data_IF_667641291956
#
_entry.id   IF_667641291956
#
_cell.length_a   1.000
_cell.length_b   1.000
_cell.length_c   1.000
_cell.angle_alpha   90.00
_cell.angle_beta   90.00
_cell.angle_gamma   90.00
#
_symmetry.space_group_name_H-M   'P 1'
#
loop_
_entity.id
_entity.type
_entity.pdbx_description
1 polymer ?
#
# COMPACT_ATOMS: atom_id res chain seq x y z
N UNK A 1 -5.31 -13.92 5.47
CA UNK A 1 -6.11 -12.86 6.19
C UNK A 1 -4.84 -11.89 6.52
N UNK A 2 -4.92 -11.16 5.63
CA UNK A 2 -3.86 -9.44 5.66
C UNK A 2 -4.54 -8.95 6.51
N UNK A 3 -3.05 -8.04 7.23
CA UNK A 3 -3.37 -7.13 8.58
C UNK A 3 -3.41 -5.79 7.50
N UNK A 4 -4.88 -4.98 7.89
CA UNK A 4 -5.37 -3.40 7.00
C UNK A 4 -5.07 -2.77 8.45
N UNK A 5 -4.07 -1.70 8.33
CA UNK A 5 -4.17 -0.47 9.29
C UNK A 5 -4.99 0.55 8.76
N UNK A 6 -5.80 1.00 9.61
CA UNK A 6 -6.61 2.33 10.22
C UNK A 6 -5.84 3.68 9.20
N UNK A 7 -4.60 3.66 8.71
CA UNK A 7 -4.01 4.13 8.34
C UNK A 7 -3.97 4.04 6.63
N UNK A 8 -4.03 3.01 6.22
CA UNK A 8 -4.36 2.52 4.63
C UNK A 8 -6.10 2.86 4.36
N UNK A 9 -6.83 2.45 5.31
CA UNK A 9 -8.11 2.38 5.08
C UNK A 9 -8.54 3.97 5.16
N UNK A 10 -8.27 5.12 5.76
CA UNK A 10 -8.33 6.43 5.57
C UNK A 10 -7.40 6.96 4.36
N UNK A 11 -6.30 6.71 3.67
CA UNK A 11 -5.38 6.99 2.60
C UNK A 11 -6.24 6.32 1.75
N UNK A 12 -7.14 5.44 1.52
CA UNK A 12 -7.61 4.67 0.75
C UNK A 12 -9.20 5.79 0.16
N UNK A 13 -9.82 6.39 1.33
CA UNK A 13 -10.70 6.94 1.57
C UNK A 13 -10.97 8.54 0.91
N UNK A 14 -9.06 8.87 1.10
CA UNK A 14 -8.90 10.40 0.95
C UNK A 14 -8.66 10.26 -0.53
N UNK A 15 -7.95 9.27 -1.21
CA UNK A 15 -7.16 9.01 -2.80
C UNK A 15 -7.79 8.21 -3.98
N UNK A 16 -8.76 7.45 -3.31
CA UNK A 16 -9.58 6.18 -3.84
C UNK A 16 -10.98 6.79 -4.45
N UNK A 17 -11.61 6.64 -3.28
CA UNK A 17 -13.53 7.18 -3.09
C UNK A 17 -13.83 7.34 -2.08
N UNK A 18 -14.42 7.86 -1.68
CA UNK A 18 -14.62 8.09 0.23
C UNK A 18 -15.87 6.93 -0.21
N UNK A 19 -15.44 6.34 0.90
CA UNK A 19 -16.65 4.68 1.46
C UNK A 19 -16.39 4.44 2.61
N UNK A 20 -17.12 3.90 2.80
CA UNK A 20 -17.41 3.42 4.32
C UNK A 20 -15.98 2.93 4.54
N UNK A 21 -15.78 2.30 6.22
CA UNK A 21 -13.98 1.55 6.20
C UNK A 21 -14.35 0.21 6.03
N UNK A 22 -15.76 -0.37 5.96
CA UNK A 22 -16.21 -1.96 5.94
C UNK A 22 -15.81 -2.19 4.30
N UNK A 23 -16.05 -1.40 3.58
CA UNK A 23 -16.18 -1.25 2.03
C UNK A 23 -14.03 -1.22 2.01
N UNK A 24 -13.95 0.08 2.13
CA UNK A 24 -12.24 0.18 1.73
C UNK A 24 -12.06 -1.03 2.63
N UNK A 25 -11.78 -1.93 3.61
CA UNK A 25 -11.35 -2.92 4.04
C UNK A 25 -11.48 -3.88 2.92
N UNK A 26 -12.95 -4.48 2.27
CA UNK A 26 -13.34 -5.46 1.27
C UNK A 26 -12.40 -4.94 0.14
N UNK A 27 -12.23 -3.71 -0.16
CA UNK A 27 -11.12 -3.36 -1.28
C UNK A 27 -9.83 -3.70 -1.30
N UNK A 28 -9.46 -3.45 -0.38
CA UNK A 28 -7.92 -3.98 0.27
C UNK A 28 -7.50 -5.33 0.46
N UNK A 29 -8.75 -5.97 1.14
CA UNK A 29 -8.80 -7.42 1.68
C UNK A 29 -8.90 -8.15 0.16
N UNK A 30 -8.12 -8.04 -1.05
CA UNK A 30 -8.21 -9.08 -1.92
C UNK A 30 -7.30 -9.83 -2.62
N UNK A 31 -7.81 -11.29 -3.19
CA UNK A 31 -7.00 -12.06 -3.26
C UNK A 31 -5.20 -11.77 -3.96
N UNK A 32 -5.47 -10.84 -4.78
CA UNK A 32 -4.24 -10.21 -5.19
C UNK A 32 -3.06 -9.73 -4.08
N UNK A 33 -3.79 -8.63 -3.11
CA UNK A 33 -3.10 -8.26 -1.87
C UNK A 33 -2.95 -9.41 -0.89
N UNK A 34 -3.40 -10.46 -0.95
CA UNK A 34 -3.10 -11.86 0.19
C UNK A 34 -2.33 -12.75 -0.74
N UNK A 35 -2.23 -12.71 -1.87
CA UNK A 35 -1.18 -13.16 -2.58
C UNK A 35 0.26 -12.67 -2.57
N UNK A 36 0.28 -10.84 -2.80
CA UNK A 36 1.29 -10.46 -2.58
C UNK A 36 1.81 -10.35 -1.07
N UNK A 37 1.42 -10.58 0.10
CA UNK A 37 2.12 -10.43 1.33
C UNK A 37 2.53 -12.40 1.54
N UNK A 38 2.18 -12.92 0.95
CA UNK A 38 2.59 -14.44 0.77
C UNK A 38 4.02 -14.27 0.26
N UNK A 39 4.28 -13.48 -1.02
CA UNK A 39 4.82 -13.47 -1.75
C UNK A 39 6.35 -12.84 -1.23
N UNK A 40 5.87 -11.98 -0.46
CA UNK A 40 6.41 -10.65 -0.01
C UNK A 40 6.77 -9.25 -1.06
N UNK A 41 5.74 -9.42 -1.79
CA UNK A 41 5.59 -8.12 -3.07
C UNK A 41 5.68 -6.61 -1.88
N UNK A 42 6.39 -5.90 -1.97
CA UNK A 42 6.30 -4.29 -1.23
C UNK A 42 5.09 -3.83 -2.17
N UNK A 43 4.60 -4.21 -3.31
CA UNK A 43 3.77 -3.08 -4.04
C UNK A 43 2.63 -3.81 -4.75
N UNK A 44 1.55 -3.34 -4.76
CA UNK A 44 0.63 -4.26 -5.56
C UNK A 44 -0.11 -3.11 -6.68
N UNK A 45 -0.88 -3.14 -7.72
CA UNK A 45 -1.76 -2.07 -8.35
C UNK A 45 -3.30 -2.76 -8.39
N UNK A 46 -3.87 -1.98 -7.77
CA UNK A 46 -5.30 -1.73 -8.46
C UNK A 46 -6.01 -1.83 -9.34
N UNK A 47 -6.72 -2.30 -9.52
CA UNK A 47 -7.52 -1.97 -11.04
C UNK A 47 -8.73 -0.68 -11.51
N UNK A 48 -8.52 -0.62 -10.24
CA UNK A 48 -8.23 1.58 -10.27
C UNK A 48 -7.35 2.19 -10.43
N UNK A 49 -5.75 1.77 -10.66
CA UNK A 49 -4.90 2.52 -10.97
C UNK A 49 -3.56 3.14 -10.11
N UNK A 50 -4.33 2.71 -8.64
CA UNK A 50 -3.70 3.13 -7.26
C UNK A 50 -2.74 1.61 -7.02
N UNK A 51 -1.90 2.20 -5.81
CA UNK A 51 -0.83 1.01 -5.37
C UNK A 51 -0.94 1.26 -4.14
N UNK A 52 -1.38 -0.33 -3.66
CA UNK A 52 -0.89 -0.36 -2.07
C UNK A 52 1.04 -0.52 -2.16
N UNK A 53 0.89 -0.05 -0.88
CA UNK A 53 2.24 -0.33 -0.23
C UNK A 53 1.88 -1.75 0.67
N UNK A 54 2.59 -2.68 0.64
CA UNK A 54 2.68 -4.01 1.64
C UNK A 54 3.79 -4.08 2.75
N UNK A 55 3.95 -4.07 3.88
CA UNK A 55 5.17 -3.70 4.90
C UNK A 55 4.59 -5.06 5.73
N UNK A 56 5.77 -6.04 5.88
CA UNK A 56 5.77 -6.92 6.84
C UNK A 56 4.38 -7.90 7.21
N UNK A 57 3.83 -8.11 5.78
CA UNK A 57 2.29 -8.81 5.79
C UNK A 57 1.41 -7.84 6.11
N UNK A 58 1.51 -6.46 5.95
CA UNK A 58 0.26 -5.59 7.07
C UNK A 58 0.36 -4.45 5.41
N UNK A 59 -1.00 -4.46 5.06
CA UNK A 59 -1.52 -2.91 4.57
C UNK A 59 -0.88 -1.75 4.95
N UNK A 60 0.42 -0.80 4.62
CA UNK A 60 0.12 -0.07 5.12
C UNK A 60 -0.27 1.27 4.94
N UNK A 61 -0.67 2.05 3.49
CA UNK A 61 -0.73 3.21 2.59
C UNK A 61 -1.07 2.63 1.25
N UNK A 62 -1.90 3.54 0.69
CA UNK A 62 -2.30 3.91 -0.65
C UNK A 62 -1.85 4.32 -1.17
N UNK A 63 -1.22 4.58 -2.03
CA UNK A 63 -0.65 5.91 -3.51
C UNK A 63 -1.03 6.18 -4.21
N UNK A 64 -1.23 7.57 -4.61
CA UNK A 64 -2.09 7.61 -5.58
C UNK A 64 -1.78 7.23 -7.12
N UNK A 65 -2.47 6.90 -8.52
CA UNK A 65 -2.54 6.52 -9.72
C UNK A 65 -1.12 7.22 -10.26
N UNK A 66 -0.88 8.71 -10.17
CA UNK A 66 0.29 9.19 -10.70
C UNK A 66 1.70 9.37 -9.90
N UNK A 67 1.73 8.28 -9.29
CA UNK A 67 3.14 8.57 -8.82
C UNK A 67 3.99 8.15 -9.69
N UNK A 68 4.96 8.63 -10.19
CA UNK A 68 6.09 8.39 -10.88
C UNK A 68 6.88 7.30 -10.34
N UNK A 69 7.74 6.52 -10.75
CA UNK A 69 8.43 5.59 -10.61
C UNK A 69 10.00 6.26 -9.63
N UNK A 70 10.09 7.11 -10.23
CA UNK A 70 11.49 7.92 -9.69
C UNK A 70 11.38 8.48 -8.15
N UNK A 71 10.02 8.44 -7.53
CA UNK A 71 9.94 8.86 -6.36
C UNK A 71 9.56 7.63 -5.63
N UNK A 72 9.52 7.02 -6.08
CA UNK A 72 9.26 6.12 -5.35
C UNK A 72 10.65 4.79 -5.02
N UNK A 73 11.58 5.28 -6.33
CA UNK A 73 12.98 4.69 -6.41
C UNK A 73 13.91 5.27 -5.21
N UNK A 74 13.35 6.69 -5.10
CA UNK A 74 13.91 7.56 -3.85
C UNK A 74 13.90 7.22 -2.82
N UNK A 75 12.69 6.90 -2.26
CA UNK A 75 12.18 6.26 -0.48
C UNK A 75 13.19 5.23 -0.46
N UNK A 76 13.20 4.18 -1.69
CA UNK A 76 14.28 2.86 -1.58
C UNK A 76 15.55 3.26 -1.02
N UNK A 77 15.94 4.46 -0.97
CA UNK A 77 17.47 4.61 -0.17
C UNK A 77 17.45 5.22 0.98
N UNK A 78 16.21 5.57 1.31
CA UNK A 78 15.64 6.23 3.41
C UNK A 78 15.53 4.99 4.32
N UNK A 79 15.89 3.92 3.81
CA UNK A 79 14.93 2.71 4.61
C UNK A 79 16.65 1.90 5.49
N UNK A 80 17.70 1.82 4.22
CA UNK A 80 19.26 1.18 4.53
C UNK A 80 20.23 2.31 5.02
N UNK A 81 20.09 3.75 5.24
CA UNK A 81 20.99 4.76 5.96
C UNK A 81 21.14 4.95 7.10
N UNK A 82 20.84 4.12 8.52
CA UNK A 82 20.80 4.69 9.31
C UNK A 82 21.99 3.92 9.48
N UNK A 83 23.69 4.42 9.29
CA UNK A 83 24.91 3.90 9.53
C UNK A 83 25.42 5.11 9.31
N UNK A 84 25.53 5.83 10.58
CA UNK A 84 26.38 7.02 11.04
C UNK A 84 27.67 7.40 10.26
N UNK A 85 28.19 8.58 10.83
CA UNK A 85 29.27 9.16 10.82
C UNK A 85 28.68 10.76 11.47
#
# INVERSE_FOLDING_TARGET
MIRITRHAVQRFQERVRPVTEDEARAALSTAAVEKAAEIGAPFVKLGTGQRIVIDHGAVVTVLPKDIWMWTLNRRRRHLCSNGGN
#
